data_IF_734440954389
#
_entry.id   IF_734440954389
#
_cell.length_a   1.000
_cell.length_b   1.000
_cell.length_c   1.000
_cell.angle_alpha   90.00
_cell.angle_beta   90.00
_cell.angle_gamma   90.00
#
_symmetry.space_group_name_H-M   'P 1'
#
loop_
_entity.id
_entity.type
_entity.pdbx_description
1 polymer ?
#
# COMPACT_ATOMS: atom_id res chain seq x y z
N UNK A 1 -38.55 9.21 12.58
CA UNK A 1 -38.36 7.45 12.15
C UNK A 1 -37.43 7.42 12.33
N UNK A 2 -36.23 7.20 13.47
CA UNK A 2 -35.00 7.28 12.43
C UNK A 2 -34.20 5.85 11.91
N UNK A 3 -34.16 5.39 10.88
CA UNK A 3 -33.87 4.18 10.15
C UNK A 3 -32.22 4.38 10.34
N UNK A 4 -31.75 3.75 11.90
CA UNK A 4 -30.66 3.42 12.07
C UNK A 4 -29.98 2.22 10.89
N UNK A 5 -29.66 2.67 10.41
CA UNK A 5 -28.79 1.22 9.16
C UNK A 5 -27.47 1.21 9.91
N UNK A 6 -27.70 -0.07 10.84
CA UNK A 6 -26.38 -0.64 11.40
C UNK A 6 -25.30 -0.99 10.48
N UNK A 7 -24.12 0.17 9.95
CA UNK A 7 -23.37 -0.05 9.23
C UNK A 7 -22.97 -1.88 9.66
N UNK A 8 -22.87 -2.68 8.65
CA UNK A 8 -22.45 -3.74 9.40
C UNK A 8 -20.89 -3.87 8.96
N UNK A 9 -20.26 -3.94 10.20
CA UNK A 9 -18.80 -3.53 10.47
C UNK A 9 -18.35 -4.61 9.27
N UNK A 10 -16.75 -4.30 8.81
CA UNK A 10 -16.18 -4.86 7.75
C UNK A 10 -15.45 -6.23 9.04
N UNK A 11 -15.52 -7.88 8.65
CA UNK A 11 -15.64 -8.38 9.67
C UNK A 11 -13.94 -8.52 9.51
N UNK A 12 -13.35 -9.18 10.60
CA UNK A 12 -12.07 -9.26 10.91
C UNK A 12 -11.58 -10.64 10.74
N UNK A 13 -10.71 -10.77 9.74
CA UNK A 13 -9.73 -12.50 9.44
C UNK A 13 -8.83 -12.18 11.05
N UNK A 14 -8.52 -13.53 11.04
CA UNK A 14 -7.64 -13.97 11.93
C UNK A 14 -7.34 -12.61 12.77
N UNK A 15 -8.48 -11.95 13.85
CA UNK A 15 -8.25 -11.61 14.69
C UNK A 15 -7.24 -11.29 16.01
N UNK A 16 -6.48 -12.35 16.14
CA UNK A 16 -5.24 -12.24 16.96
C UNK A 16 -4.22 -11.92 16.26
N UNK A 17 -4.13 -12.76 15.18
CA UNK A 17 -2.95 -11.91 14.17
C UNK A 17 -2.73 -10.73 14.16
N UNK A 18 -3.80 -9.89 13.47
CA UNK A 18 -3.88 -8.36 13.60
C UNK A 18 -3.42 -7.56 14.76
N UNK A 19 -4.04 -7.95 15.50
CA UNK A 19 -3.63 -7.63 17.17
C UNK A 19 -2.26 -7.70 17.41
N UNK A 20 -1.45 -9.07 17.11
CA UNK A 20 -0.03 -9.14 17.46
C UNK A 20 0.75 -8.44 16.45
N UNK A 21 0.32 -8.37 15.05
CA UNK A 21 0.87 -7.03 13.87
C UNK A 21 0.76 -6.06 14.27
N UNK A 22 0.09 -5.32 14.90
CA UNK A 22 -0.29 -4.29 15.25
C UNK A 22 0.01 -4.03 16.91
N UNK A 23 0.92 -4.59 17.94
CA UNK A 23 0.78 -4.49 18.60
C UNK A 23 1.58 -3.22 19.21
N UNK A 24 2.17 -2.43 18.62
CA UNK A 24 2.62 -1.69 18.51
C UNK A 24 2.14 -0.08 18.13
N UNK A 25 0.72 -0.38 17.61
CA UNK A 25 -0.38 0.71 17.67
C UNK A 25 -1.74 0.17 18.22
N UNK A 26 -1.84 0.23 19.45
CA UNK A 26 -3.34 -0.56 19.73
C UNK A 26 -4.58 0.75 19.25
N UNK A 27 -4.32 1.95 19.22
CA UNK A 27 -5.08 2.38 18.83
C UNK A 27 -5.59 2.30 17.07
N UNK A 28 -4.45 1.80 16.21
CA UNK A 28 -4.89 1.73 15.22
C UNK A 28 -5.64 0.30 15.41
N UNK A 29 -5.53 -0.58 16.29
CA UNK A 29 -6.07 -1.50 16.27
C UNK A 29 -7.86 -1.59 16.61
N UNK A 30 -7.77 -0.17 17.85
CA UNK A 30 -9.50 -0.11 17.94
C UNK A 30 -9.88 0.62 16.87
N UNK A 31 -9.38 1.63 15.59
CA UNK A 31 -9.96 2.33 14.91
C UNK A 31 -9.90 1.82 13.98
N UNK A 32 -9.49 -0.12 13.25
CA UNK A 32 -10.35 -0.94 12.93
C UNK A 32 -10.71 -1.21 12.60
N UNK A 33 -11.33 -2.36 13.94
CA UNK A 33 -12.44 -2.78 14.45
C UNK A 33 -13.70 -1.75 14.84
N UNK A 34 -12.99 -0.72 14.89
CA UNK A 34 -15.02 0.48 15.14
C UNK A 34 -15.18 1.59 13.80
N UNK A 35 -14.07 1.69 13.12
CA UNK A 35 -14.76 1.98 11.60
C UNK A 35 -14.73 1.38 10.64
N UNK A 36 -16.62 1.01 10.47
CA UNK A 36 -17.23 0.17 9.23
C UNK A 36 -16.37 0.32 7.75
N UNK A 37 -15.38 1.68 7.45
CA UNK A 37 -14.86 1.32 5.96
C UNK A 37 -14.07 1.95 6.00
N UNK A 38 -13.23 0.87 7.53
CA UNK A 38 -11.47 0.67 7.39
C UNK A 38 -10.59 0.53 6.36
N UNK A 39 -10.15 1.03 5.69
CA UNK A 39 -8.95 0.45 4.79
C UNK A 39 -7.92 -0.54 5.42
N UNK A 40 -7.48 -0.28 6.45
CA UNK A 40 -6.74 -1.11 7.33
C UNK A 40 -7.25 -2.17 7.46
N UNK A 41 -8.18 -2.38 7.48
CA UNK A 41 -9.24 -3.56 7.82
C UNK A 41 -9.46 -4.84 6.40
N UNK A 42 -9.50 -3.84 5.35
CA UNK A 42 -9.58 -4.56 3.97
C UNK A 42 -8.48 -4.46 3.33
N UNK A 43 -7.28 -3.92 3.75
CA UNK A 43 -6.45 -4.57 3.46
C UNK A 43 -5.28 -5.87 4.34
N UNK A 44 -6.15 -5.78 5.27
CA UNK A 44 -5.81 -7.09 6.02
C UNK A 44 -6.14 -8.70 6.10
N UNK A 45 -7.66 -8.40 5.73
CA UNK A 45 -8.25 -9.33 5.21
C UNK A 45 -8.09 -9.68 3.88
N UNK A 46 -7.47 -9.24 2.61
CA UNK A 46 -7.36 -9.77 1.35
C UNK A 46 -5.68 -9.90 1.95
N UNK A 47 -4.29 -9.30 2.13
CA UNK A 47 -3.03 -9.33 1.81
C UNK A 47 -2.82 -10.67 3.51
N UNK A 48 -3.23 -10.46 4.32
CA UNK A 48 -3.26 -11.64 5.28
C UNK A 48 -3.83 -13.36 4.77
N UNK A 49 -4.74 -12.71 4.11
CA UNK A 49 -5.63 -13.76 3.65
C UNK A 49 -4.60 -15.23 2.49
N UNK A 50 -3.72 -13.90 0.94
CA UNK A 50 -3.37 -14.38 -0.03
C UNK A 50 -1.50 -15.08 1.45
N UNK A 51 -1.42 -14.27 2.18
CA UNK A 51 0.22 -14.85 2.88
C UNK A 51 -0.01 -16.22 3.31
N UNK A 52 -1.55 -16.79 3.59
CA UNK A 52 -1.90 -18.17 3.66
C UNK A 52 -1.74 -19.02 3.03
N UNK A 53 -1.73 -19.51 1.65
CA UNK A 53 -1.17 -19.68 0.94
C UNK A 53 -0.08 -20.92 1.11
N UNK A 54 -0.35 -22.02 0.80
CA UNK A 54 0.68 -23.06 0.67
C UNK A 54 1.67 -22.61 -0.33
N UNK A 55 0.95 -22.56 -1.88
CA UNK A 55 1.70 -22.54 -3.08
C UNK A 55 2.25 -21.30 -3.30
N UNK A 56 3.54 -21.06 -3.06
CA UNK A 56 4.49 -19.70 -3.03
C UNK A 56 4.64 -19.07 -4.85
N UNK A 57 4.30 -20.36 -5.98
CA UNK A 57 4.40 -20.16 -7.02
C UNK A 57 3.07 -19.15 -7.98
N UNK A 58 2.09 -19.85 -7.14
CA UNK A 58 0.80 -19.51 -7.16
C UNK A 58 0.38 -17.97 -6.78
N UNK A 59 0.96 -17.94 -5.49
CA UNK A 59 0.98 -16.26 -4.89
C UNK A 59 1.83 -15.62 -5.96
N UNK A 60 3.15 -16.23 -6.52
CA UNK A 60 3.83 -15.35 -6.88
C UNK A 60 2.94 -14.57 -8.17
N UNK A 61 2.14 -15.63 -8.95
CA UNK A 61 1.51 -15.10 -10.30
C UNK A 61 0.05 -14.32 -9.61
N UNK A 62 -0.11 -14.26 -8.20
CA UNK A 62 -1.06 -13.51 -7.78
C UNK A 62 -0.83 -11.76 -7.55
N UNK A 63 0.23 -12.01 -7.42
CA UNK A 63 1.66 -10.67 -6.74
C UNK A 63 2.08 -10.23 -8.25
N UNK A 64 2.20 -10.55 -9.41
CA UNK A 64 2.45 -10.13 -10.72
C UNK A 64 2.16 -8.79 -10.93
N UNK A 65 0.26 -8.46 -10.63
CA UNK A 65 -0.24 -6.89 -10.93
C UNK A 65 0.07 -5.87 -10.58
N UNK A 66 0.93 -6.37 -8.73
CA UNK A 66 1.13 -5.03 -8.14
C UNK A 66 3.27 -5.06 -8.46
N UNK A 67 3.54 -5.92 -9.03
CA UNK A 67 5.05 -5.52 -9.40
C UNK A 67 5.50 -6.02 -10.59
N UNK A 68 5.16 -6.62 -11.18
CA UNK A 68 5.19 -7.11 -13.06
C UNK A 68 5.82 -8.76 -12.99
N UNK A 69 6.29 -8.88 -13.86
CA UNK A 69 6.79 -10.01 -14.61
C UNK A 69 7.87 -10.64 -14.12
N UNK A 70 8.87 -9.66 -13.53
CA UNK A 70 9.78 -10.06 -13.03
C UNK A 70 9.64 -10.01 -11.53
N UNK A 71 8.45 -10.43 -11.02
CA UNK A 71 8.54 -10.93 -9.47
C UNK A 71 8.79 -12.16 -9.92
N UNK A 72 9.23 -13.16 -9.90
CA UNK A 72 9.87 -14.67 -9.05
C UNK A 72 9.68 -15.16 -7.60
N UNK A 73 9.54 -16.47 -7.80
CA UNK A 73 9.53 -17.34 -6.33
C UNK A 73 10.84 -16.92 -5.87
N UNK A 74 11.64 -17.36 -4.45
CA UNK A 74 9.97 -17.09 -3.50
C UNK A 74 9.82 -15.50 -3.48
N UNK A 75 8.49 -15.40 -2.81
CA UNK A 75 7.67 -13.90 -2.54
C UNK A 75 8.18 -14.01 -1.39
N UNK A 76 7.90 -12.68 -0.54
CA UNK A 76 7.15 -12.63 0.62
C UNK A 76 6.22 -11.39 0.69
N UNK A 77 5.69 -11.33 1.49
CA UNK A 77 4.64 -10.65 1.80
C UNK A 77 4.41 -9.64 3.44
N UNK A 78 4.46 -8.58 3.38
CA UNK A 78 4.73 -7.86 4.79
C UNK A 78 3.50 -6.41 4.99
N UNK A 79 3.28 -6.52 5.97
CA UNK A 79 1.94 -5.46 6.39
C UNK A 79 2.58 -4.02 6.85
N UNK A 80 2.28 -3.08 6.46
CA UNK A 80 2.26 -2.01 7.25
C UNK A 80 4.28 -1.59 8.03
N UNK A 81 4.80 -1.72 6.73
CA UNK A 81 6.21 -1.90 7.09
C UNK A 81 7.15 -0.60 6.66
N UNK A 82 8.00 -0.16 7.10
CA UNK A 82 8.48 1.19 6.73
C UNK A 82 8.79 2.43 7.77
N UNK A 83 8.07 2.25 8.81
CA UNK A 83 7.63 3.05 9.43
C UNK A 83 8.56 2.44 10.80
N UNK A 84 7.53 2.42 11.91
CA UNK A 84 8.16 1.77 13.29
C UNK A 84 8.39 0.32 13.22
N UNK A 85 7.81 -0.36 12.02
CA UNK A 85 8.45 -1.76 11.71
C UNK A 85 9.02 -1.89 10.45
N UNK A 86 10.56 -2.64 10.64
CA UNK A 86 11.26 -3.11 9.71
C UNK A 86 10.82 -3.62 8.24
N UNK A 87 11.21 -3.46 7.41
CA UNK A 87 12.27 -2.96 6.75
C UNK A 87 12.28 -1.23 6.94
N UNK A 88 12.93 -0.61 7.56
CA UNK A 88 12.50 1.23 7.98
C UNK A 88 12.88 1.53 6.05
N UNK A 89 12.03 2.60 5.82
CA UNK A 89 11.74 3.35 4.85
C UNK A 89 12.13 5.15 5.43
N UNK A 90 13.54 5.15 4.89
CA UNK A 90 13.71 6.80 5.00
C UNK A 90 13.51 7.92 4.12
N UNK A 91 13.27 8.60 3.57
CA UNK A 91 13.49 9.51 2.81
C UNK A 91 14.71 9.87 2.50
N UNK A 92 15.25 9.99 1.00
CA UNK A 92 16.67 10.31 0.46
C UNK A 92 17.72 11.54 1.30
N UNK A 93 18.88 11.33 1.11
CA UNK A 93 19.37 12.37 1.65
C UNK A 93 19.59 13.08 0.92
N UNK A 94 18.67 13.29 -0.56
CA UNK A 94 19.03 14.14 -1.42
C UNK A 94 17.87 15.03 -0.80
N UNK A 95 16.58 14.44 -0.82
CA UNK A 95 14.93 15.12 -0.53
C UNK A 95 15.81 15.88 0.90
N UNK A 96 15.93 15.10 1.72
CA UNK A 96 16.19 15.94 2.91
C UNK A 96 16.68 17.07 3.13
N UNK A 97 17.88 17.33 2.31
CA UNK A 97 18.84 18.66 1.36
C UNK A 97 17.59 19.82 0.60
N UNK A 98 17.40 18.96 -0.19
CA UNK A 98 16.24 20.04 -1.14
C UNK A 98 15.07 20.86 0.34
N UNK A 99 14.60 20.04 0.80
CA UNK A 99 13.51 20.50 1.91
C UNK A 99 14.44 21.58 2.86
N UNK A 100 15.86 20.78 3.08
CA UNK A 100 16.23 22.53 4.49
C UNK A 100 16.32 23.40 3.71
N UNK A 101 17.26 23.01 2.19
CA UNK A 101 17.40 24.65 1.62
C UNK A 101 16.49 25.61 1.25
N UNK A 102 15.11 24.90 0.90
CA UNK A 102 13.78 25.70 0.70
C UNK A 102 13.17 26.49 1.62
N UNK A 103 13.08 25.34 2.92
CA UNK A 103 12.70 25.89 4.42
C UNK A 103 13.49 26.89 5.18
N UNK A 104 15.32 26.81 4.37
CA UNK A 104 16.16 27.64 5.50
C UNK A 104 16.34 27.19 6.47
N UNK A 105 17.65 27.66 7.11
CA UNK A 105 17.96 26.99 8.31
C UNK A 105 17.56 26.90 9.68
N UNK A 106 16.03 27.80 10.18
CA UNK A 106 15.71 27.79 10.61
C UNK A 106 13.72 27.00 11.04
N UNK A 107 13.73 26.95 9.96
CA UNK A 107 12.15 26.18 9.82
C UNK A 107 12.32 24.62 10.01
N UNK A 108 11.29 24.47 11.26
CA UNK A 108 11.00 22.52 11.51
C UNK A 108 10.69 21.93 10.25
N UNK A 109 11.48 21.35 9.92
CA UNK A 109 11.27 20.44 8.74
C UNK A 109 11.20 18.68 8.98
N UNK A 110 10.83 18.80 10.64
CA UNK A 110 10.74 17.03 11.45
C UNK A 110 9.78 16.31 10.26
N UNK A 111 8.14 17.10 10.00
CA UNK A 111 7.55 15.98 9.12
C UNK A 111 8.14 15.65 8.15
N UNK A 112 8.81 16.24 7.14
CA UNK A 112 9.17 15.91 6.08
C UNK A 112 10.54 14.81 6.58
N UNK A 113 10.84 14.71 7.16
CA UNK A 113 11.99 13.89 7.53
C UNK A 113 11.66 12.06 8.07
N UNK A 114 10.43 12.33 8.55
CA UNK A 114 10.02 10.70 9.04
C UNK A 114 9.75 9.79 8.20
N UNK A 115 10.30 8.78 8.54
CA UNK A 115 9.63 7.75 8.08
C UNK A 115 8.46 7.31 7.23
N UNK A 116 8.63 6.94 6.20
CA UNK A 116 7.28 6.69 5.68
C UNK A 116 6.79 4.75 5.46
N UNK A 117 5.39 5.13 5.89
CA UNK A 117 5.30 3.15 6.23
C UNK A 117 4.27 3.23 4.75
N UNK A 118 4.34 1.65 4.76
CA UNK A 118 4.34 0.96 2.90
C UNK A 118 2.76 -0.04 3.73
N UNK A 119 1.56 -0.05 3.56
CA UNK A 119 0.94 -0.85 3.57
C UNK A 119 0.86 -2.04 3.23
N UNK A 120 1.27 -2.59 2.33
CA UNK A 120 2.01 -3.85 1.73
C UNK A 120 3.63 -3.59 0.98
N UNK A 121 4.34 -4.86 1.55
CA UNK A 121 5.25 -4.69 1.29
C UNK A 121 5.69 -6.43 0.18
N UNK A 122 5.88 -6.19 -0.94
CA UNK A 122 6.00 -7.57 -1.36
C UNK A 122 7.66 -7.32 -1.84
N UNK A 123 8.31 -8.86 -1.78
CA UNK A 123 9.75 -9.26 -2.41
C UNK A 123 10.24 -10.44 -2.51
N UNK A 124 11.03 -10.30 -3.86
CA UNK A 124 11.43 -11.31 -4.40
C UNK A 124 12.73 -11.19 -4.51
N UNK A 125 13.48 -12.00 -5.24
CA UNK A 125 15.01 -11.80 -5.49
C UNK A 125 14.95 -10.75 -6.17
N UNK A 126 14.21 -10.60 -7.23
CA UNK A 126 14.35 -9.27 -8.42
C UNK A 126 14.02 -7.64 -8.20
N UNK A 127 12.76 -8.16 -7.50
CA UNK A 127 11.77 -6.98 -7.13
C UNK A 127 11.41 -6.44 -5.73
N UNK A 128 11.39 -5.42 -5.39
CA UNK A 128 11.02 -5.00 -3.93
C UNK A 128 9.81 -3.88 -4.67
N UNK A 129 8.21 -4.96 -4.25
CA UNK A 129 7.10 -3.85 -4.51
C UNK A 129 6.77 -3.37 -3.38
N UNK A 130 6.66 -2.03 -3.42
CA UNK A 130 5.47 -1.12 -2.31
C UNK A 130 4.10 -0.80 -3.02
N UNK A 131 2.93 -1.11 -1.90
CA UNK A 131 1.83 -0.83 -2.62
C UNK A 131 1.05 -0.24 -1.16
N UNK A 132 0.85 0.96 -1.75
CA UNK A 132 -0.49 1.94 -1.55
C UNK A 132 -1.54 1.77 -1.46
N UNK A 133 -2.78 1.68 -0.12
CA UNK A 133 -4.39 1.31 -0.51
C UNK A 133 -5.08 2.33 -0.15
N UNK A 134 -6.27 2.98 -0.60
CA UNK A 134 -6.72 4.22 -0.53
C UNK A 134 -8.28 3.60 -1.44
N UNK A 135 -9.14 3.91 -0.41
CA UNK A 135 -10.50 3.60 -1.17
C UNK A 135 -10.75 4.74 -1.88
N UNK A 136 -11.60 5.84 -1.03
CA UNK A 136 -12.00 7.11 -2.09
C UNK A 136 -11.62 8.71 -1.94
N UNK A 137 -10.21 9.02 -0.73
CA UNK A 137 -9.51 9.77 -0.54
C UNK A 137 -7.85 9.31 -1.70
N UNK A 138 -7.58 10.64 -1.98
CA UNK A 138 -5.92 10.42 -2.25
C UNK A 138 -5.15 10.46 -1.26
N UNK A 139 -4.33 9.48 -0.79
CA UNK A 139 -3.66 9.20 -0.07
C UNK A 139 -2.41 10.01 0.16
N UNK A 140 -2.34 10.90 1.16
CA UNK A 140 -1.35 12.23 1.65
C UNK A 140 -0.27 11.91 2.41
N UNK A 141 0.88 12.52 1.33
CA UNK A 141 2.22 12.16 2.44
C UNK A 141 2.21 13.26 3.85
N UNK A 142 3.45 12.51 4.64
CA UNK A 142 3.86 12.99 5.48
C UNK A 142 3.92 14.56 5.26
N UNK A 143 3.29 15.43 6.44
CA UNK A 143 3.93 17.03 5.42
C UNK A 143 3.37 17.33 4.68
N UNK A 144 2.22 16.84 4.16
CA UNK A 144 1.30 17.05 2.75
C UNK A 144 2.68 17.12 1.56
N UNK A 145 3.30 15.54 1.87
CA UNK A 145 3.90 15.51 0.59
C UNK A 145 2.93 14.66 -0.57
N UNK A 146 3.47 14.79 -1.70
CA UNK A 146 2.83 13.64 -2.49
C UNK A 146 3.04 12.29 -2.39
N UNK A 147 2.41 11.30 -1.80
CA UNK A 147 2.60 10.06 -1.19
C UNK A 147 3.25 9.08 -2.25
N UNK A 148 2.84 9.45 -3.67
CA UNK A 148 3.72 8.55 -4.52
C UNK A 148 5.01 9.03 -4.96
N UNK A 149 5.38 10.16 -4.68
CA UNK A 149 6.66 10.58 -4.84
C UNK A 149 7.36 9.99 -3.49
N UNK A 150 6.42 10.20 -2.25
CA UNK A 150 7.18 9.70 -1.14
C UNK A 150 7.64 8.05 -1.52
N UNK A 151 7.02 7.31 -1.77
CA UNK A 151 7.39 6.17 -1.82
C UNK A 151 8.27 5.07 -3.25
N UNK A 152 8.30 6.53 -4.45
CA UNK A 152 9.30 6.40 -4.80
C UNK A 152 10.45 6.74 -4.83
N UNK A 153 10.78 7.63 -3.78
CA UNK A 153 12.22 8.47 -3.44
C UNK A 153 12.90 7.33 -2.01
N UNK A 154 12.06 7.12 -1.27
CA UNK A 154 12.89 6.04 0.06
C UNK A 154 12.66 4.45 -0.87
N UNK A 155 11.49 4.42 -1.41
CA UNK A 155 11.35 2.79 -2.22
C UNK A 155 12.97 3.00 -2.70
N UNK A 156 13.24 4.02 -3.91
CA UNK A 156 14.38 3.84 -4.65
C UNK A 156 15.82 3.48 -4.06
N UNK A 157 15.89 4.21 -2.85
CA UNK A 157 16.76 4.34 -2.23
C UNK A 157 17.11 2.68 -1.51
N UNK A 158 15.95 2.42 -1.06
CA UNK A 158 15.83 0.65 -0.61
C UNK A 158 16.06 -0.37 -1.49
N UNK A 159 15.81 -0.21 -2.32
CA UNK A 159 15.57 -0.97 -3.50
C UNK A 159 16.91 -1.08 -4.26
N UNK A 160 17.71 0.04 -4.34
CA UNK A 160 19.42 -0.14 -4.42
C UNK A 160 20.10 -0.51 -3.92
N UNK A 161 19.89 -0.18 -2.08
CA UNK A 161 20.60 -0.87 -1.13
C UNK A 161 20.82 -2.56 -1.39
N UNK A 162 19.59 -2.94 -1.70
CA UNK A 162 18.91 -4.35 -1.88
C UNK A 162 19.65 -4.90 -3.11
N UNK A 163 20.03 -4.54 -4.03
CA UNK A 163 19.87 -4.92 -5.38
C UNK A 163 18.72 -4.88 -6.24
N UNK A 164 17.49 -4.55 -5.79
CA UNK A 164 16.16 -4.86 -6.09
C UNK A 164 15.68 -3.71 -7.31
N UNK A 165 14.95 -3.98 -8.55
CA UNK A 165 14.03 -3.20 -9.08
C UNK A 165 12.97 -2.69 -7.99
N UNK A 166 12.32 -1.36 -8.40
CA UNK A 166 10.72 -0.86 -7.65
C UNK A 166 10.39 -1.20 -8.18
N UNK A 167 9.40 -1.25 -7.82
CA UNK A 167 7.43 -1.33 -8.29
C UNK A 167 6.79 -0.69 -7.17
N UNK A 168 6.14 0.28 -7.49
CA UNK A 168 5.25 1.05 -6.61
C UNK A 168 3.50 0.79 -7.33
N UNK A 169 3.04 0.26 -6.50
CA UNK A 169 1.49 -0.06 -7.09
C UNK A 169 0.11 0.91 -5.96
N UNK A 170 -0.24 1.24 -6.59
CA UNK A 170 -1.51 1.92 -5.50
C UNK A 170 -3.01 1.59 -5.77
N UNK A 171 -3.60 0.64 -4.78
CA UNK A 171 -5.13 0.12 -4.67
C UNK A 171 -5.78 1.24 -4.49
N UNK A 172 -6.87 1.67 -5.61
CA UNK A 172 -7.96 2.49 -5.55
C UNK A 172 -9.51 2.05 -5.49
N UNK A 173 -10.26 2.63 -5.51
CA UNK A 173 -11.95 2.07 -5.45
C UNK A 173 -11.87 3.25 -7.02
N UNK A 174 -12.02 2.53 -8.32
CA UNK A 174 -12.30 3.20 -9.29
C UNK A 174 -13.38 3.77 -9.77
N UNK A 175 -13.43 4.23 -10.79
CA UNK A 175 -14.67 5.23 -10.77
C UNK A 175 -15.30 6.69 -9.90
N UNK A 176 -14.03 6.88 -9.24
CA UNK A 176 -13.95 8.19 -8.29
C UNK A 176 -13.29 9.17 -8.85
N UNK A 177 -13.59 10.18 -8.24
CA UNK A 177 -13.22 11.33 -8.68
C UNK A 177 -11.19 11.55 -8.09
N UNK A 178 -10.77 10.94 -6.94
CA UNK A 178 -9.75 10.67 -6.40
C UNK A 178 -9.09 9.24 -7.38
N UNK A 179 -9.48 8.31 -7.95
CA UNK A 179 -8.92 7.29 -8.81
C UNK A 179 -8.62 8.02 -10.52
N UNK A 180 -9.48 8.73 -10.73
CA UNK A 180 -9.19 9.78 -12.04
C UNK A 180 -7.52 10.93 -11.98
N UNK A 181 -7.52 11.26 -10.65
CA UNK A 181 -6.35 11.95 -10.07
C UNK A 181 -5.37 11.12 -10.25
N UNK A 182 -5.70 10.22 -9.69
CA UNK A 182 -4.33 9.31 -8.98
C UNK A 182 -3.93 8.64 -10.45
N UNK A 183 -4.63 8.23 -11.26
CA UNK A 183 -4.23 7.89 -12.76
C UNK A 183 -3.38 8.80 -13.21
N UNK A 184 -4.00 9.82 -13.32
CA UNK A 184 -3.27 11.19 -14.01
C UNK A 184 -2.20 11.44 -13.38
N UNK A 185 -2.05 11.19 -12.18
CA UNK A 185 -0.68 11.52 -11.46
C UNK A 185 -0.02 10.12 -11.60
N UNK A 186 0.00 9.13 -11.70
CA UNK A 186 0.73 7.86 -12.18
C UNK A 186 1.27 7.85 -13.46
N UNK A 187 -0.02 8.15 -14.37
CA UNK A 187 0.74 8.50 -16.07
C UNK A 187 1.79 10.04 -15.93
N UNK A 188 1.58 10.90 -15.47
CA UNK A 188 2.63 11.83 -15.64
C UNK A 188 3.90 11.21 -14.76
N UNK A 189 4.23 10.28 -13.97
CA UNK A 189 5.30 10.06 -12.98
C UNK A 189 6.13 9.09 -13.95
N UNK A 190 5.05 8.24 -14.76
CA UNK A 190 5.74 7.03 -16.08
C UNK A 190 6.89 7.72 -16.36
N UNK A 191 6.84 9.17 -16.62
CA UNK A 191 7.51 9.80 -18.04
C UNK A 191 9.04 10.46 -17.51
N UNK A 192 10.42 10.30 -17.78
CA UNK A 192 11.33 10.88 -17.20
C UNK A 192 11.49 12.60 -16.78
N UNK A 193 10.47 13.11 -17.69
CA UNK A 193 9.94 14.60 -17.76
C UNK A 193 9.06 15.07 -16.34
N UNK A 194 7.96 14.15 -16.10
CA UNK A 194 7.22 14.06 -14.88
C UNK A 194 7.61 13.49 -13.50
N UNK A 195 8.99 12.68 -13.62
CA UNK A 195 9.36 12.05 -12.50
C UNK A 195 10.71 13.19 -12.26
N UNK A 196 10.84 14.35 -13.19
CA UNK A 196 12.18 15.13 -12.89
C UNK A 196 11.03 16.44 -11.92
N UNK A 197 10.11 16.64 -13.12
CA UNK A 197 9.48 17.89 -12.17
C UNK A 197 8.58 17.08 -10.98
N UNK A 198 8.17 16.32 -10.31
CA UNK A 198 7.90 15.35 -9.27
C UNK A 198 9.17 15.85 -8.09
N UNK A 199 10.23 15.53 -8.61
CA UNK A 199 11.38 14.71 -8.15
C UNK A 199 12.69 15.80 -8.69
N UNK A 200 12.83 16.76 -8.11
CA UNK A 200 13.46 17.73 -9.13
C UNK A 200 15.51 17.67 -8.22
N UNK A 201 14.71 17.09 -7.22
CA UNK A 201 16.67 16.53 -5.83
C UNK A 201 16.96 15.44 -6.70
N UNK A 202 15.95 14.35 -7.40
CA UNK A 202 16.86 13.14 -7.76
C UNK A 202 17.76 13.16 -9.05
N UNK A 203 18.98 12.65 -8.24
CA UNK A 203 20.24 12.68 -9.42
C UNK A 203 20.89 11.60 -9.41
N UNK A 204 20.72 10.29 -10.52
CA UNK A 204 20.40 10.29 -11.35
C UNK A 204 18.28 10.13 -11.28
N UNK A 205 17.60 9.98 -11.79
CA UNK A 205 16.35 9.65 -11.48
C UNK A 205 16.02 7.89 -10.96
N UNK A 206 14.92 8.09 -10.16
CA UNK A 206 15.27 6.49 -9.93
C UNK A 206 14.07 6.03 -11.26
N UNK A 207 15.06 4.16 -11.89
CA UNK A 207 13.98 3.86 -12.37
C UNK A 207 12.92 2.91 -11.34
N UNK A 208 11.82 3.39 -11.52
CA UNK A 208 10.64 2.92 -10.98
C UNK A 208 9.42 2.03 -12.04
N UNK A 209 8.94 1.01 -11.75
CA UNK A 209 7.84 0.61 -12.25
C UNK A 209 5.97 1.12 -11.44
N UNK A 210 5.78 1.96 -12.00
CA UNK A 210 4.37 2.25 -11.72
C UNK A 210 2.79 1.55 -11.75
N UNK A 211 2.06 0.83 -10.85
CA UNK A 211 1.05 0.20 -11.15
C UNK A 211 -0.13 0.71 -10.42
N UNK A 212 -1.16 -0.26 -11.06
CA UNK A 212 -2.56 0.56 -10.48
C UNK A 212 -3.26 -0.52 -10.74
N UNK A 213 -4.55 -1.40 -9.26
CA UNK A 213 -4.75 -2.41 -9.06
C UNK A 213 -5.64 -1.72 -8.32
N UNK A 214 -7.17 -1.87 -9.12
CA UNK A 214 -8.40 -1.27 -8.91
C UNK A 214 -8.80 -2.48 -7.56
N UNK A 215 -9.77 -2.22 -6.34
CA UNK A 215 -10.26 -2.85 -5.71
C UNK A 215 -11.04 -3.95 -5.91
N UNK A 216 -11.68 -3.67 -7.16
CA UNK A 216 -12.55 -3.96 -7.65
C UNK A 216 -12.15 -5.10 -8.13
N UNK A 217 -11.03 -5.31 -8.73
CA UNK A 217 -10.31 -6.16 -9.46
C UNK A 217 -9.30 -7.17 -8.53
N UNK A 218 -9.35 -6.47 -7.54
CA UNK A 218 -8.47 -7.23 -6.66
C UNK A 218 -9.42 -8.08 -5.43
N UNK A 219 -10.99 -7.42 -5.17
CA UNK A 219 -11.76 -8.50 -4.85
C UNK A 219 -12.16 -9.37 -5.52
N UNK A 220 -12.45 -9.12 -6.89
CA UNK A 220 -12.62 -10.45 -7.73
C UNK A 220 -11.55 -11.52 -7.95
N UNK A 221 -10.18 -10.83 -7.88
CA UNK A 221 -9.11 -11.95 -7.79
C UNK A 221 -9.29 -13.08 -6.21
N UNK A 222 -9.63 -12.01 -5.73
CA UNK A 222 -10.11 -12.53 -4.01
C UNK A 222 -10.99 -13.90 -3.93
N UNK A 223 -11.93 -13.48 -4.93
CA UNK A 223 -13.33 -14.23 -4.43
C UNK A 223 -12.72 -15.42 -5.19
N UNK A 224 -12.36 -15.13 -6.64
CA UNK A 224 -12.23 -16.93 -7.32
C UNK A 224 -11.22 -17.49 -6.38
N UNK A 225 -10.06 -16.93 -6.01
CA UNK A 225 -9.31 -17.44 -5.63
C UNK A 225 -9.35 -18.13 -4.32
N UNK A 226 -10.35 -17.40 -3.49
CA UNK A 226 -10.06 -17.90 -1.93
C UNK A 226 -9.63 -19.14 -1.62
N UNK A 227 -10.66 -20.42 -2.60
CA UNK A 227 -10.39 -21.69 -2.32
C UNK A 227 -9.41 -22.22 -1.92
N UNK A 228 -8.27 -21.79 -2.25
CA UNK A 228 -6.77 -21.83 -2.00
C UNK A 228 -5.91 -21.56 -0.77
N UNK A 229 -6.56 -20.30 -0.27
CA UNK A 229 -6.38 -19.78 1.01
C UNK A 229 -6.91 -20.40 2.22
N UNK A 230 -6.46 -20.44 3.59
CA UNK A 230 -6.77 -21.12 4.55
C UNK A 230 -7.62 -20.25 5.74
N UNK A 231 -9.04 -19.98 5.04
CA UNK A 231 -9.49 -19.53 5.55
C UNK A 231 -10.62 -20.03 6.69
N UNK A 232 -9.77 -21.00 7.42
CA UNK A 232 -10.78 -21.47 8.87
C UNK A 232 -12.49 -20.80 9.14
N UNK A 233 -12.97 -21.59 8.21
CA UNK A 233 -14.54 -20.75 8.67
C UNK A 233 -14.88 -19.39 8.93
N UNK A 234 -13.48 -18.23 8.54
CA UNK A 234 -13.68 -16.81 8.53
C UNK A 234 -15.37 -16.56 7.74
N UNK A 235 -15.78 -15.20 8.19
CA UNK A 235 -16.95 -14.96 7.34
C UNK A 235 -17.15 -14.42 6.19
N UNK A 236 -16.48 -15.12 4.99
CA UNK A 236 -16.09 -14.28 3.92
C UNK A 236 -17.45 -14.17 2.84
N UNK A 237 -19.00 -14.36 3.56
CA UNK A 237 -20.29 -14.00 3.07
C UNK A 237 -19.76 -12.32 3.83
N UNK A 238 -19.97 -12.57 4.80
CA UNK A 238 -20.04 -10.96 5.56
C UNK A 238 -18.73 -9.93 4.87
N UNK A 239 -17.63 -10.38 4.49
CA UNK A 239 -16.61 -9.46 3.94
C UNK A 239 -16.87 -9.49 2.49
N UNK A 240 -17.78 -10.47 1.92
CA UNK A 240 -17.86 -10.03 0.19
C UNK A 240 -19.15 -8.92 -0.09
N UNK A 241 -20.12 -9.19 1.30
CA UNK A 241 -21.59 -8.28 0.95
C UNK A 241 -20.95 -6.87 1.75
N UNK A 242 -19.70 -6.49 2.33
CA UNK A 242 -19.05 -5.26 2.95
C UNK A 242 -18.29 -4.38 1.62
N UNK A 243 -17.72 -5.32 0.94
CA UNK A 243 -17.11 -5.01 -0.08
C UNK A 243 -18.14 -4.48 -1.56
N UNK A 244 -18.82 -5.45 -1.68
CA UNK A 244 -20.51 -4.92 -2.78
C UNK A 244 -20.94 -3.70 -2.35
N UNK A 245 -21.20 -3.37 -0.82
CA UNK A 245 -21.75 -1.81 -0.48
C UNK A 245 -20.85 -1.12 -0.32
N UNK A 246 -19.11 -1.37 -0.46
CA UNK A 246 -18.15 0.27 -0.60
C UNK A 246 -18.23 0.15 -1.88
N UNK A 247 -18.80 -0.69 -3.02
CA UNK A 247 -18.63 -0.29 -4.71
C UNK A 247 -17.15 -0.94 -4.85
N UNK A 248 -16.70 -2.27 -4.06
CA UNK A 248 -15.58 -2.98 -4.49
C UNK A 248 -15.55 -4.27 -4.87
N UNK A 249 -16.86 -4.41 -5.09
CA UNK A 249 -17.63 -5.57 -5.83
C UNK A 249 -18.67 -5.50 -7.13
#
# INVERSE_FOLDING_TARGET
MRLSHRTKQNPVFYADRLRIELADDPERVERAFTDPDSVDLLTWNVFASLDTDSDRDYLTALLRPFCGNDLTPPVSLSLWTGKEREPQLTPSPQYVRHVRQRAGEDQDVSAFTCQIEVPVRIESRAVLGLVDVAVDSLPGGAGGRDRLTELIDAGAVQAHRIGKQLAVAVVYRSGTPAAAALSARINALRTSDGLRKAMPWADPLPEVRLREVPWQQLVRVWENERKHFRLFAQPVGGFLAHAERLGLR
#
